data_IF_210724979237
#
_entry.id   IF_210724979237
#
_cell.length_a   1.000
_cell.length_b   1.000
_cell.length_c   1.000
_cell.angle_alpha   90.00
_cell.angle_beta   90.00
_cell.angle_gamma   90.00
#
_symmetry.space_group_name_H-M   'P 1'
#
loop_
_entity.id
_entity.type
_entity.pdbx_description
1 polymer ?
#
# COMPACT_ATOMS: atom_id res chain seq x y z
N UNK A 1 2.27 -15.97 -35.18
CA UNK A 1 3.16 -14.98 -33.49
C UNK A 1 3.79 -15.80 -33.01
N UNK A 2 5.16 -15.59 -33.17
CA UNK A 2 6.40 -15.96 -31.83
C UNK A 2 6.14 -15.82 -30.28
N UNK A 3 5.67 -16.60 -29.41
CA UNK A 3 5.75 -16.87 -28.22
C UNK A 3 6.56 -15.83 -27.69
N UNK A 4 6.08 -14.58 -26.98
CA UNK A 4 6.88 -13.74 -26.49
C UNK A 4 8.34 -14.82 -25.29
N UNK A 5 9.77 -14.42 -25.50
CA UNK A 5 10.34 -15.15 -24.72
C UNK A 5 10.22 -14.54 -23.68
N UNK A 6 9.90 -15.27 -22.41
CA UNK A 6 10.61 -15.33 -21.44
C UNK A 6 11.20 -14.75 -20.41
N UNK A 7 12.15 -13.98 -20.25
CA UNK A 7 13.63 -14.07 -19.57
C UNK A 7 13.56 -13.90 -17.83
N UNK A 8 14.11 -14.72 -17.58
CA UNK A 8 14.62 -15.13 -15.71
C UNK A 8 15.44 -14.25 -15.47
N UNK A 9 15.21 -13.74 -15.23
CA UNK A 9 16.18 -12.38 -14.22
C UNK A 9 16.76 -12.92 -12.72
N UNK A 10 17.69 -13.90 -12.23
CA UNK A 10 17.85 -14.12 -10.92
C UNK A 10 19.10 -13.82 -10.70
N UNK A 11 19.17 -13.36 -9.38
CA UNK A 11 20.60 -13.18 -8.59
C UNK A 11 21.44 -12.29 -8.92
N UNK A 12 20.74 -11.16 -10.03
CA UNK A 12 21.78 -9.76 -10.19
C UNK A 12 22.10 -8.94 -9.60
N UNK A 13 23.23 -8.52 -9.35
CA UNK A 13 23.61 -7.45 -8.31
C UNK A 13 22.62 -5.92 -8.36
N UNK A 14 21.41 -5.78 -9.33
CA UNK A 14 20.43 -4.98 -9.68
C UNK A 14 19.48 -5.29 -8.96
N UNK A 15 18.93 -6.74 -8.97
CA UNK A 15 17.92 -7.48 -7.86
C UNK A 15 18.08 -7.11 -7.03
N UNK A 16 19.16 -7.72 -6.50
CA UNK A 16 19.50 -7.25 -4.83
C UNK A 16 19.45 -5.93 -4.20
N UNK A 17 19.71 -5.05 -4.86
CA UNK A 17 20.00 -3.14 -4.94
C UNK A 17 18.30 -3.32 -4.73
N UNK A 18 17.73 -3.36 -5.80
CA UNK A 18 15.88 -2.96 -6.24
C UNK A 18 15.77 -3.68 -4.30
N UNK A 19 15.75 -4.82 -4.01
CA UNK A 19 15.23 -5.40 -3.08
C UNK A 19 15.62 -5.05 -1.60
N UNK A 20 16.78 -4.31 -1.67
CA UNK A 20 17.53 -3.75 -0.40
C UNK A 20 16.83 -2.19 0.05
N UNK A 21 16.33 -1.78 -1.25
CA UNK A 21 15.63 -1.02 -1.24
C UNK A 21 14.70 -0.56 -0.57
N UNK A 22 13.88 -1.82 -1.12
CA UNK A 22 12.43 -1.58 -0.51
C UNK A 22 12.60 -2.37 0.77
N UNK A 23 13.52 -3.11 1.07
CA UNK A 23 13.74 -3.18 2.80
C UNK A 23 13.55 -2.47 3.60
N UNK A 24 15.10 -1.84 2.96
CA UNK A 24 15.47 -0.16 3.84
C UNK A 24 14.05 0.61 3.82
N UNK A 25 13.13 0.46 2.99
CA UNK A 25 11.80 1.15 3.26
C UNK A 25 11.30 0.75 4.76
N UNK A 26 10.62 -0.27 4.23
CA UNK A 26 9.62 -1.50 5.26
C UNK A 26 10.34 -1.57 6.23
N UNK A 27 11.87 -1.23 6.86
CA UNK A 27 12.60 -0.83 8.37
C UNK A 27 12.58 0.63 8.92
N UNK A 28 13.28 1.32 7.96
CA UNK A 28 12.75 2.90 8.09
C UNK A 28 11.01 3.08 8.70
N UNK A 29 10.30 2.55 7.69
CA UNK A 29 8.52 2.87 7.94
C UNK A 29 8.15 2.40 9.72
N UNK A 30 8.80 1.30 9.60
CA UNK A 30 8.61 0.71 11.01
C UNK A 30 9.60 1.68 12.55
N UNK A 31 10.24 2.16 12.00
CA UNK A 31 11.39 3.64 12.85
C UNK A 31 9.88 4.70 13.23
N UNK A 32 9.32 4.81 12.20
CA UNK A 32 8.28 5.88 12.51
C UNK A 32 7.14 5.88 13.65
N UNK A 33 7.03 4.77 13.75
CA UNK A 33 6.03 5.10 14.95
C UNK A 33 6.64 4.73 16.55
N UNK A 34 7.74 4.38 16.62
CA UNK A 34 8.54 4.84 18.34
C UNK A 34 9.07 6.00 17.81
N UNK A 35 9.12 6.63 16.76
CA UNK A 35 9.53 8.48 16.62
C UNK A 35 8.33 9.37 16.60
N UNK A 36 7.32 8.19 16.67
CA UNK A 36 6.17 9.53 16.71
C UNK A 36 5.93 10.59 17.06
N UNK A 37 5.90 11.00 18.47
CA UNK A 37 6.17 11.61 19.25
C UNK A 37 7.14 12.87 19.07
N UNK A 38 7.99 12.12 18.17
CA UNK A 38 9.00 13.43 17.73
C UNK A 38 8.65 13.84 16.37
N UNK A 39 7.63 15.14 16.02
CA UNK A 39 7.40 15.33 14.64
C UNK A 39 8.25 15.36 13.58
N UNK A 40 9.76 15.95 13.97
CA UNK A 40 10.77 16.73 12.87
C UNK A 40 11.02 15.50 12.62
N UNK A 41 11.62 14.37 13.78
CA UNK A 41 12.32 12.76 13.23
C UNK A 41 11.37 11.93 12.85
N UNK A 42 10.11 11.66 13.37
CA UNK A 42 9.24 11.26 11.94
C UNK A 42 8.76 11.63 11.19
N UNK A 43 9.10 12.60 10.59
CA UNK A 43 8.78 13.62 8.99
C UNK A 43 9.86 13.07 8.45
N UNK A 44 11.37 13.00 8.60
CA UNK A 44 12.45 12.65 7.64
C UNK A 44 12.51 11.25 8.18
N UNK A 45 11.91 10.55 9.07
CA UNK A 45 11.79 8.81 8.91
C UNK A 45 10.67 8.59 7.91
N UNK A 46 9.61 9.08 7.59
CA UNK A 46 8.39 8.94 6.64
C UNK A 46 9.16 9.76 5.07
N UNK A 47 9.86 10.22 5.16
CA UNK A 47 10.46 10.74 3.78
C UNK A 47 11.30 9.84 3.31
N UNK A 48 12.43 9.56 4.43
CA UNK A 48 13.50 8.34 3.89
C UNK A 48 12.66 6.64 3.45
N UNK A 49 12.09 6.72 4.21
CA UNK A 49 11.19 5.50 3.96
C UNK A 49 10.47 5.49 2.47
N UNK A 50 9.52 6.73 2.39
CA UNK A 50 9.13 7.04 0.81
C UNK A 50 10.33 6.82 -0.31
N UNK A 51 11.62 7.55 -0.13
CA UNK A 51 12.41 7.65 -0.67
C UNK A 51 13.25 5.97 -1.42
N UNK A 52 13.03 5.64 -0.22
CA UNK A 52 13.74 4.18 -0.31
C UNK A 52 12.67 3.04 -1.14
N UNK A 53 11.20 3.11 -0.84
CA UNK A 53 10.48 2.42 -1.31
C UNK A 53 10.17 2.65 -3.22
N UNK A 54 10.72 4.16 -3.27
CA UNK A 54 10.24 4.73 -4.57
C UNK A 54 11.18 3.86 -5.43
N UNK A 55 12.44 4.36 -4.98
CA UNK A 55 13.27 4.12 -5.21
C UNK A 55 13.50 2.08 -5.90
N UNK A 56 13.16 1.71 -4.80
CA UNK A 56 13.11 0.25 -4.81
C UNK A 56 11.97 -0.28 -5.82
N UNK A 57 11.19 -0.26 -5.65
CA UNK A 57 9.89 -0.32 -6.97
C UNK A 57 10.13 0.63 -8.18
N UNK A 58 10.96 1.92 -8.54
CA UNK A 58 11.22 1.94 -9.96
C UNK A 58 12.35 0.95 -9.89
N UNK A 59 13.13 0.57 -9.63
CA UNK A 59 14.55 -0.37 -9.73
C UNK A 59 13.75 -1.66 -10.57
N UNK A 60 12.60 -2.23 -9.55
CA UNK A 60 12.35 -3.69 -9.65
C UNK A 60 11.11 -3.46 -10.96
N UNK A 61 10.50 -2.16 -11.37
CA UNK A 61 9.58 -1.87 -12.78
C UNK A 61 10.71 -1.93 -13.61
N UNK A 62 11.66 -1.21 -14.02
CA UNK A 62 12.44 -1.56 -15.02
C UNK A 62 13.32 -2.87 -14.88
N UNK A 63 14.18 -3.33 -14.27
CA UNK A 63 14.54 -5.14 -13.95
C UNK A 63 13.10 -5.75 -14.95
N UNK A 64 11.84 -5.24 -14.60
CA UNK A 64 10.46 -6.22 -14.67
C UNK A 64 10.52 -6.09 -15.98
N UNK A 65 10.57 -4.59 -16.65
CA UNK A 65 10.37 -4.03 -17.94
C UNK A 65 8.76 -3.97 -17.82
N UNK A 66 8.16 -3.47 -16.30
CA UNK A 66 6.81 -3.72 -16.46
C UNK A 66 6.78 -2.34 -15.52
N UNK A 67 6.56 -1.47 -16.54
CA UNK A 67 5.88 0.09 -16.26
C UNK A 67 4.73 -0.16 -15.51
N UNK A 68 3.88 -0.53 -15.42
CA UNK A 68 2.27 -0.83 -14.76
C UNK A 68 2.94 -0.81 -13.37
N UNK A 69 3.60 -1.84 -13.13
CA UNK A 69 3.74 -1.50 -11.37
C UNK A 69 4.26 -0.29 -11.35
N UNK A 70 5.28 0.33 -11.49
CA UNK A 70 5.22 1.86 -11.11
C UNK A 70 4.42 2.88 -11.31
N UNK A 71 3.69 2.60 -12.40
CA UNK A 71 2.26 3.47 -12.69
C UNK A 71 1.92 3.53 -11.46
N UNK A 72 1.34 2.59 -10.86
CA UNK A 72 0.40 2.23 -9.79
C UNK A 72 0.76 2.20 -8.38
N UNK A 73 2.49 2.58 -8.46
CA UNK A 73 2.74 2.83 -7.17
C UNK A 73 2.58 4.40 -7.10
N UNK A 74 2.82 5.01 -8.09
CA UNK A 74 2.59 6.08 -7.95
C UNK A 74 1.38 7.14 -7.79
N UNK A 75 0.65 6.26 -8.48
CA UNK A 75 -0.79 6.75 -8.22
C UNK A 75 -1.19 6.66 -6.89
N UNK A 76 -0.84 5.50 -6.13
CA UNK A 76 -0.89 5.38 -4.99
C UNK A 76 -0.17 6.08 -3.72
N UNK A 77 0.58 6.45 -4.77
CA UNK A 77 1.22 7.91 -3.47
C UNK A 77 0.30 8.95 -3.78
N UNK A 78 0.33 9.47 -5.00
CA UNK A 78 -0.79 10.46 -5.27
C UNK A 78 -2.00 10.33 -4.62
N UNK A 79 -2.58 9.77 -4.31
CA UNK A 79 -3.75 9.50 -2.96
C UNK A 79 -3.64 9.82 -2.44
N UNK A 80 -2.59 8.97 -1.79
CA UNK A 80 -2.26 9.39 -0.30
C UNK A 80 -1.59 11.00 0.08
N UNK A 81 -1.42 11.60 -0.87
CA UNK A 81 -0.97 13.19 -0.40
C UNK A 81 -2.53 13.93 -0.67
N UNK A 82 -3.15 13.12 -1.66
CA UNK A 82 -4.71 14.07 -1.89
C UNK A 82 -5.49 13.58 -0.39
N UNK A 83 -5.22 12.39 0.14
CA UNK A 83 -6.12 12.64 1.03
C UNK A 83 -4.91 13.14 2.06
N UNK A 84 -4.41 13.30 2.68
CA UNK A 84 -3.17 14.43 3.62
C UNK A 84 -3.91 15.73 3.26
N UNK A 85 -4.06 16.40 2.01
CA UNK A 85 -4.16 17.87 1.75
C UNK A 85 -5.96 17.95 2.00
N UNK A 86 -7.04 16.69 1.62
CA UNK A 86 -8.29 16.93 2.07
C UNK A 86 -8.11 16.91 3.76
N UNK A 87 -7.56 16.16 4.57
CA UNK A 87 -7.63 15.91 6.15
C UNK A 87 -7.29 17.22 6.41
N UNK A 88 -5.98 18.00 5.99
CA UNK A 88 -5.46 19.37 6.70
C UNK A 88 -6.13 20.27 5.79
N UNK A 89 -7.08 20.21 4.69
CA UNK A 89 -8.13 21.50 4.53
C UNK A 89 -9.35 21.85 5.64
N UNK A 90 -10.17 20.20 5.81
CA UNK A 90 -10.87 19.88 6.90
C UNK A 90 -10.65 19.95 8.32
N UNK A 91 -9.24 20.16 8.74
CA UNK A 91 -8.91 20.96 9.97
C UNK A 91 -8.47 22.31 9.85
N UNK A 92 -8.61 22.98 9.12
CA UNK A 92 -8.41 24.49 8.83
C UNK A 92 -9.81 24.88 8.80
N UNK A 93 -10.77 24.85 10.10
CA UNK A 93 -11.56 25.66 10.22
C UNK A 93 -12.12 26.62 9.80
N UNK A 94 -11.18 27.66 8.89
CA UNK A 94 -11.55 28.80 8.49
C UNK A 94 -12.66 29.63 7.33
N UNK A 95 -13.16 28.69 6.72
CA UNK A 95 -14.17 28.65 5.88
C UNK A 95 -15.36 28.08 6.70
N UNK A 96 -16.61 29.83 6.20
CA UNK A 96 -17.58 29.81 6.37
C UNK A 96 -19.14 28.63 6.42
N UNK A 97 -18.32 27.23 6.24
CA UNK A 97 -19.22 26.37 5.54
C UNK A 97 -19.99 25.76 6.54
N UNK A 98 -21.13 24.61 6.45
CA UNK A 98 -22.10 24.15 7.59
C UNK A 98 -20.96 23.34 8.02
N UNK A 99 -20.89 22.55 9.05
CA UNK A 99 -20.85 21.26 9.44
C UNK A 99 -21.20 20.13 8.93
N UNK A 100 -22.67 20.18 8.38
CA UNK A 100 -23.15 19.10 7.42
C UNK A 100 -22.14 19.27 6.29
N UNK A 101 -22.08 19.78 5.66
CA UNK A 101 -20.92 19.99 4.66
C UNK A 101 -19.54 19.40 4.77
N UNK A 102 -19.09 19.73 5.56
CA UNK A 102 -17.42 19.19 6.37
C UNK A 102 -18.22 17.77 6.62
N UNK A 103 -18.77 17.36 6.83
CA UNK A 103 -19.20 15.66 7.44
C UNK A 103 -19.29 14.81 6.03
N UNK A 104 -20.01 15.75 5.12
CA UNK A 104 -20.49 15.02 3.74
C UNK A 104 -19.30 15.11 2.92
N UNK A 105 -18.30 15.95 2.85
CA UNK A 105 -16.99 15.98 2.30
C UNK A 105 -16.11 15.18 2.60
N UNK A 106 -15.87 14.60 4.26
CA UNK A 106 -15.32 13.92 4.64
C UNK A 106 -15.31 12.13 4.59
N UNK A 107 -16.94 12.07 4.29
CA UNK A 107 -17.47 10.58 4.12
C UNK A 107 -16.60 10.59 2.00
N UNK A 108 -17.15 11.57 1.56
CA UNK A 108 -17.06 11.51 0.00
C UNK A 108 -15.16 10.81 -0.21
N UNK A 109 -14.85 11.81 0.71
CA UNK A 109 -13.11 12.03 0.41
C UNK A 109 -12.67 10.30 0.74
N UNK A 110 -12.77 9.96 2.25
CA UNK A 110 -12.57 8.73 2.51
C UNK A 110 -13.23 7.20 1.50
N UNK A 111 -14.38 7.56 1.41
CA UNK A 111 -14.84 6.88 0.19
C UNK A 111 -14.32 6.25 -0.76
N UNK A 112 -13.84 8.13 -1.63
CA UNK A 112 -13.52 8.15 -2.89
C UNK A 112 -11.45 7.58 -3.01
N UNK A 113 -10.91 8.19 -2.39
CA UNK A 113 -9.43 7.99 -1.86
C UNK A 113 -9.52 6.57 -1.54
N UNK A 114 -10.58 5.89 -0.44
CA UNK A 114 -10.10 4.58 0.18
C UNK A 114 -10.47 3.44 -0.91
N UNK A 115 -11.55 3.61 -1.61
CA UNK A 115 -11.69 3.05 -3.40
C UNK A 115 -10.19 3.06 -4.04
N UNK A 116 -9.83 4.16 -4.41
CA UNK A 116 -8.57 3.96 -5.21
C UNK A 116 -7.32 3.94 -4.66
N UNK A 117 -7.28 4.04 -3.37
CA UNK A 117 -6.00 3.20 -2.88
C UNK A 117 -6.20 1.81 -2.69
N UNK A 118 -7.17 1.49 -2.40
CA UNK A 118 -7.47 -0.28 -2.94
C UNK A 118 -7.53 -0.91 -3.84
N UNK A 119 -8.01 -0.05 -5.37
CA UNK A 119 -7.72 -0.65 -6.19
C UNK A 119 -6.49 -0.32 -6.87
N UNK A 120 -5.21 0.59 -6.85
CA UNK A 120 -3.98 0.45 -6.65
C UNK A 120 -3.48 -0.27 -6.30
N UNK A 121 -3.41 -0.92 -4.99
CA UNK A 121 -3.09 -1.55 -4.31
C UNK A 121 -3.30 -2.88 -4.78
N UNK A 122 -4.54 -3.48 -5.13
CA UNK A 122 -4.78 -4.31 -5.99
C UNK A 122 -3.77 -4.45 -7.36
N UNK A 123 -3.73 -3.86 -7.99
CA UNK A 123 -3.03 -4.04 -9.16
C UNK A 123 -1.41 -3.49 -9.08
N UNK A 124 -0.81 -3.23 -7.81
CA UNK A 124 0.73 -3.75 -7.01
C UNK A 124 0.72 -4.93 -7.21
N UNK A 125 -0.17 -5.41 -6.30
CA UNK A 125 -0.04 -6.75 -5.94
C UNK A 125 -0.01 -8.14 -7.22
N UNK A 126 -1.47 -7.70 -7.89
CA UNK A 126 -1.43 -8.52 -8.86
C UNK A 126 -0.08 -8.38 -9.80
N UNK A 127 0.75 -7.42 -10.32
CA UNK A 127 1.73 -6.92 -11.28
C UNK A 127 2.74 -7.29 -10.18
N UNK A 128 3.32 -7.95 -9.11
CA UNK A 128 4.08 -8.25 -8.18
C UNK A 128 3.94 -9.67 -8.54
N UNK A 129 2.61 -10.31 -8.37
CA UNK A 129 2.28 -11.45 -8.53
C UNK A 129 3.04 -12.23 -9.74
N UNK A 130 2.90 -11.40 -10.88
CA UNK A 130 3.05 -11.94 -11.86
C UNK A 130 4.55 -12.13 -12.11
N UNK A 131 5.08 -10.72 -11.72
CA UNK A 131 6.96 -10.46 -12.01
C UNK A 131 7.41 -11.53 -11.22
N UNK A 132 7.11 -11.66 -9.84
CA UNK A 132 7.63 -12.58 -9.23
C UNK A 132 7.49 -13.93 -9.38
N UNK A 133 6.14 -14.29 -9.59
CA UNK A 133 5.48 -15.44 -9.74
C UNK A 133 4.95 -16.39 -8.07
N UNK A 134 5.25 -15.03 -7.15
CA UNK A 134 4.85 -15.57 -5.77
C UNK A 134 3.74 -15.34 -5.46
N UNK A 135 3.21 -16.65 -4.70
CA UNK A 135 1.50 -16.42 -4.39
C UNK A 135 1.04 -15.25 -2.95
N UNK A 136 2.72 -14.93 -2.77
CA UNK A 136 2.57 -13.92 -1.09
C UNK A 136 1.32 -12.37 -1.49
N UNK A 137 1.69 -11.94 -2.83
CA UNK A 137 1.21 -10.35 -3.06
C UNK A 137 -0.24 -10.67 -2.90
N UNK A 138 -0.83 -12.05 -3.86
CA UNK A 138 -1.94 -12.39 -4.23
C UNK A 138 -2.70 -12.58 -2.88
N UNK A 139 -1.99 -13.14 -2.13
CA UNK A 139 -2.70 -13.68 -0.76
C UNK A 139 -2.77 -12.16 0.19
N UNK A 140 -1.68 -11.47 0.03
CA UNK A 140 -1.96 -10.26 1.28
C UNK A 140 -2.93 -9.28 0.44
N UNK A 141 -3.60 -9.21 -0.55
CA UNK A 141 -4.41 -8.41 -0.89
C UNK A 141 -5.70 -9.17 -0.75
N UNK A 142 -6.02 -10.33 -0.66
CA UNK A 142 -7.16 -11.61 -0.34
C UNK A 142 -7.19 -11.26 1.04
N UNK A 143 -6.05 -10.85 1.96
CA UNK A 143 -6.07 -10.20 3.27
C UNK A 143 -6.55 -9.09 3.16
N UNK A 144 -5.95 -8.65 2.68
CA UNK A 144 -6.35 -7.10 2.56
C UNK A 144 -8.38 -6.74 2.40
N UNK A 145 -8.66 -7.49 1.39
CA UNK A 145 -10.33 -7.36 0.97
C UNK A 145 -11.00 -8.23 1.71
N UNK A 146 -10.56 -9.15 2.93
CA UNK A 146 -11.39 -9.93 3.63
C UNK A 146 -11.13 -9.20 5.01
N UNK A 147 -10.04 -7.96 5.53
CA UNK A 147 -10.43 -7.21 6.28
C UNK A 147 -11.57 -6.02 5.90
N UNK A 148 -11.71 -5.79 4.75
CA UNK A 148 -12.76 -4.68 4.64
C UNK A 148 -13.97 -5.17 4.59
N UNK A 149 -14.20 -6.34 3.90
CA UNK A 149 -15.74 -7.04 4.61
C UNK A 149 -16.02 -6.89 5.74
N UNK A 150 -15.18 -7.42 6.54
CA UNK A 150 -14.99 -7.93 7.96
C UNK A 150 -16.03 -6.22 8.61
N UNK A 151 -14.88 -5.46 8.29
CA UNK A 151 -14.83 -4.29 8.98
C UNK A 151 -16.46 -3.78 8.14
N UNK A 152 -16.78 -3.99 6.98
CA UNK A 152 -17.81 -3.40 6.39
C UNK A 152 -19.75 -4.05 7.10
N UNK A 153 -19.05 -5.21 7.26
CA UNK A 153 -19.90 -6.04 8.16
C UNK A 153 -20.03 -5.75 9.90
N UNK A 154 -19.07 -5.74 10.18
CA UNK A 154 -18.85 -4.81 11.71
C UNK A 154 -19.53 -3.69 11.45
N UNK A 155 -19.86 -2.92 10.83
CA UNK A 155 -20.61 -1.84 11.07
C UNK A 155 -22.15 -2.08 10.93
N UNK A 156 -22.74 -2.84 9.97
CA UNK A 156 -24.03 -3.50 10.53
C UNK A 156 -24.39 -3.95 11.83
N UNK A 157 -23.70 -3.94 12.77
CA UNK A 157 -23.71 -4.18 14.41
C UNK A 157 -23.32 -2.63 14.98
N UNK A 158 -23.06 -1.78 14.94
CA UNK A 158 -23.01 -0.65 15.11
C UNK A 158 -23.66 -0.22 16.65
N UNK A 159 -25.03 -0.82 16.37
CA UNK A 159 -25.27 -0.51 17.91
C UNK A 159 -25.43 -1.33 18.74
N UNK A 160 -24.92 -2.47 18.49
CA UNK A 160 -24.23 -3.84 19.51
C UNK A 160 -22.81 -3.78 19.60
N UNK A 161 -22.64 -2.61 20.64
CA UNK A 161 -21.05 -1.89 20.49
C UNK A 161 -20.14 -3.16 20.95
N UNK A 162 -20.79 -4.41 21.32
CA UNK A 162 -19.71 -5.56 22.11
C UNK A 162 -18.95 -6.11 20.53
N UNK A 163 -20.02 -6.17 19.89
CA UNK A 163 -20.03 -7.04 18.49
C UNK A 163 -19.35 -6.42 17.30
N UNK A 164 -19.39 -4.79 17.45
CA UNK A 164 -19.09 -4.23 16.73
C UNK A 164 -17.54 -4.15 17.16
N UNK A 165 -16.94 -4.13 18.14
CA UNK A 165 -15.62 -3.89 18.77
C UNK A 165 -14.86 -5.27 18.03
N UNK A 166 -15.61 -6.38 18.37
CA UNK A 166 -15.11 -7.41 18.10
C UNK A 166 -15.12 -7.80 16.78
N UNK A 167 -15.25 -7.73 15.73
CA UNK A 167 -15.45 -7.79 14.05
C UNK A 167 -14.31 -6.27 14.41
N UNK A 168 -14.61 -5.26 14.13
CA UNK A 168 -13.55 -3.86 14.41
C UNK A 168 -11.74 -4.81 14.35
N UNK A 169 -11.90 -5.35 15.56
CA UNK A 169 -10.35 -6.01 15.89
C UNK A 169 -10.73 -6.98 14.88
N UNK A 170 -11.02 -7.91 15.04
CA UNK A 170 -11.03 -8.96 13.50
C UNK A 170 -10.25 -8.51 12.57
N UNK A 171 -11.18 -7.39 12.12
CA UNK A 171 -10.61 -6.80 10.66
C UNK A 171 -9.13 -5.83 10.72
N UNK A 172 -8.93 -5.82 11.53
CA UNK A 172 -7.61 -5.15 12.18
C UNK A 172 -6.68 -6.01 12.52
N UNK A 173 -6.65 -7.19 12.73
CA UNK A 173 -6.00 -8.41 12.56
C UNK A 173 -5.63 -9.11 10.94
N UNK A 174 -7.10 -8.78 10.39
CA UNK A 174 -6.87 -9.21 8.82
C UNK A 174 -5.66 -8.42 8.31
N UNK A 175 -5.79 -7.20 8.15
CA UNK A 175 -5.00 -5.98 7.69
C UNK A 175 -3.68 -6.31 8.12
N UNK A 176 -3.37 -6.26 9.48
CA UNK A 176 -1.97 -6.43 10.19
C UNK A 176 -1.28 -8.15 9.11
N UNK A 177 -1.97 -9.05 9.44
CA UNK A 177 -1.32 -10.17 8.30
C UNK A 177 -1.26 -10.06 6.95
N UNK A 178 -2.27 -9.23 6.39
CA UNK A 178 -1.98 -8.98 5.11
C UNK A 178 -0.86 -8.52 5.17
N UNK A 179 -0.70 -7.17 6.07
CA UNK A 179 0.79 -6.48 5.91
C UNK A 179 2.24 -7.14 6.10
N UNK A 180 2.01 -8.12 6.34
CA UNK A 180 3.26 -9.09 7.07
C UNK A 180 3.13 -10.10 5.97
N UNK A 181 2.55 -10.84 5.28
CA UNK A 181 2.40 -11.33 4.18
C UNK A 181 2.95 -10.58 3.27
N UNK A 182 2.47 -9.62 2.67
CA UNK A 182 2.59 -8.63 1.41
C UNK A 182 4.65 -8.48 1.88
N UNK A 183 5.08 -8.07 3.18
CA UNK A 183 6.72 -7.75 3.76
C UNK A 183 7.13 -9.40 3.18
N UNK A 184 6.82 -10.67 3.32
CA UNK A 184 7.45 -11.34 3.51
C UNK A 184 7.49 -12.04 2.05
N UNK A 185 6.50 -11.58 1.04
CA UNK A 185 6.81 -11.78 -0.73
C UNK A 185 8.10 -10.79 -1.03
N UNK A 186 7.70 -9.75 -0.49
CA UNK A 186 9.39 -8.85 -0.64
C UNK A 186 10.58 -9.17 -0.11
N UNK A 187 10.58 -9.79 1.10
CA UNK A 187 11.99 -10.82 1.49
C UNK A 187 12.24 -12.19 0.50
N UNK A 188 10.50 -12.32 0.18
CA UNK A 188 11.27 -14.04 -0.79
C UNK A 188 11.19 -13.48 -1.77
N UNK A 189 11.57 -12.23 -2.46
CA UNK A 189 11.71 -11.88 -4.10
C UNK A 189 12.86 -12.36 -4.24
N UNK A 190 13.21 -13.25 -5.35
CA UNK A 190 14.89 -14.11 -5.54
C UNK A 190 14.89 -13.77 -6.92
N UNK A 191 13.97 -13.98 -7.34
CA UNK A 191 13.75 -14.05 -9.66
C UNK A 191 12.76 -12.78 -9.94
N UNK A 192 12.68 -12.54 -10.87
CA UNK A 192 11.42 -11.51 -11.69
C UNK A 192 11.62 -12.00 -13.03
N UNK A 193 10.56 -12.08 -12.96
CA UNK A 193 10.14 -13.08 -14.80
C UNK A 193 9.92 -11.73 -15.61
N UNK A 194 10.60 -11.43 -17.05
CA UNK A 194 10.34 -10.11 -17.90
C UNK A 194 9.86 -10.81 -19.29
N UNK A 195 8.85 -10.60 -19.90
CA UNK A 195 8.37 -10.55 -21.53
C UNK A 195 9.23 -9.95 -21.88
N UNK A 196 10.21 -10.75 -23.21
CA UNK A 196 11.00 -10.04 -23.98
C UNK A 196 9.68 -9.59 -25.24
N UNK A 197 9.88 -8.35 -25.77
CA UNK A 197 8.63 -7.95 -27.00
C UNK A 197 10.10 -7.82 -28.10
#
# INVERSE_FOLDING_TARGET
MSVPATLHIQDTPELKIAKNFLILGILVNALVYPFFLLPVVSLILSIMSFGFTTAGLYKLSKLARNQVLFKYYTFSVIDGILIVVIMSAMNLKQMPLSPNFWFFTGILAVIVCGGFYFYFFYKICLELGKITTLGFFVLAFKGMAAGIIIFLFACLFFSMKEVFYFLTMLSLVAFLMSGIVFIVGIFSIKKVVCEAY
#
